data_IF_542005986970
#
_entry.id   IF_542005986970
#
_cell.length_a   1.000
_cell.length_b   1.000
_cell.length_c   1.000
_cell.angle_alpha   90.00
_cell.angle_beta   90.00
_cell.angle_gamma   90.00
#
_symmetry.space_group_name_H-M   'P 1'
#
loop_
_entity.id
_entity.type
_entity.pdbx_description
1 polymer ?
#
# COMPACT_ATOMS: atom_id res chain seq x y z
N UNK A 1 -3.38 -0.39 -20.10
CA UNK A 1 -4.20 -0.71 -18.99
C UNK A 1 -3.90 -0.24 -17.86
N UNK A 2 -4.60 0.36 -16.98
CA UNK A 2 -3.99 0.59 -15.40
C UNK A 2 -3.90 -0.43 -14.55
N UNK A 3 -3.08 -0.13 -13.12
CA UNK A 3 -3.20 -1.28 -11.90
C UNK A 3 -3.32 -0.23 -10.68
N UNK A 4 -4.49 -0.76 -9.70
CA UNK A 4 -4.94 0.54 -8.93
C UNK A 4 -4.33 -0.33 -8.09
N UNK A 5 -4.54 0.32 -6.87
CA UNK A 5 -4.23 -0.40 -4.92
C UNK A 5 -4.61 0.31 -4.21
N UNK A 6 -5.20 0.40 -3.79
CA UNK A 6 -6.36 1.08 -2.32
C UNK A 6 -5.41 0.61 -1.31
N UNK A 7 -5.24 1.22 -0.52
CA UNK A 7 -4.55 1.19 1.22
C UNK A 7 -5.54 0.83 2.36
N UNK A 8 -5.27 0.57 3.22
CA UNK A 8 -6.47 0.23 4.20
C UNK A 8 -7.00 1.46 4.47
N UNK A 9 -6.89 2.71 4.78
CA UNK A 9 -7.21 3.78 5.11
C UNK A 9 -8.15 4.24 4.29
N UNK A 10 -8.34 4.08 2.38
CA UNK A 10 -8.86 4.19 1.30
C UNK A 10 -10.69 3.37 1.69
N UNK A 11 -10.37 2.10 2.95
CA UNK A 11 -11.47 1.68 2.61
C UNK A 11 -11.94 1.71 4.21
N UNK A 12 -11.85 2.31 4.90
CA UNK A 12 -11.88 2.79 6.22
C UNK A 12 -13.40 3.84 6.53
N UNK A 13 -13.58 4.49 5.49
CA UNK A 13 -15.04 4.92 5.64
C UNK A 13 -16.12 5.05 4.71
N UNK A 14 -17.25 5.44 5.05
CA UNK A 14 -18.28 5.51 3.90
C UNK A 14 -18.13 6.32 2.93
N UNK A 15 -17.57 7.30 2.83
CA UNK A 15 -17.46 8.56 1.78
C UNK A 15 -16.16 7.94 0.90
N UNK A 16 -15.16 7.33 1.29
CA UNK A 16 -13.97 6.95 0.48
C UNK A 16 -14.52 5.73 -0.18
N UNK A 17 -15.09 4.87 0.16
CA UNK A 17 -15.90 3.81 -0.38
C UNK A 17 -16.91 4.11 -1.48
N UNK A 18 -17.35 5.38 -1.57
CA UNK A 18 -17.83 6.16 -3.03
C UNK A 18 -17.34 6.71 -3.77
N UNK A 19 -15.87 7.30 -2.89
CA UNK A 19 -15.13 7.66 -3.79
C UNK A 19 -14.55 6.66 -5.13
N UNK A 20 -14.32 5.70 -4.21
CA UNK A 20 -13.37 4.22 -4.75
C UNK A 20 -14.58 4.50 -6.22
N UNK A 21 -16.00 3.74 -5.85
CA UNK A 21 -17.11 3.61 -6.76
C UNK A 21 -16.80 4.20 -8.20
N UNK A 22 -17.06 5.65 -7.55
CA UNK A 22 -16.54 6.94 -8.81
C UNK A 22 -15.09 6.43 -9.26
N UNK A 23 -13.94 6.00 -9.13
CA UNK A 23 -12.95 6.07 -9.49
C UNK A 23 -12.64 4.74 -10.67
N UNK A 24 -13.32 3.97 -10.08
CA UNK A 24 -13.74 2.59 -10.76
C UNK A 24 -14.12 2.51 -11.84
N UNK A 25 -15.44 2.98 -11.92
CA UNK A 25 -16.17 3.87 -13.47
C UNK A 25 -15.13 3.95 -14.67
N UNK A 26 -14.13 3.96 -14.50
CA UNK A 26 -13.00 4.21 -15.62
C UNK A 26 -12.73 2.93 -15.74
N UNK A 27 -13.05 2.02 -17.11
CA UNK A 27 -12.81 0.94 -17.47
C UNK A 27 -11.32 0.53 -17.82
N UNK A 28 -10.43 1.34 -17.87
CA UNK A 28 -8.90 1.01 -17.94
C UNK A 28 -8.20 0.51 -17.04
N UNK A 29 -9.12 0.56 -15.79
CA UNK A 29 -8.56 -0.01 -14.33
C UNK A 29 -9.02 -1.16 -14.24
N UNK A 30 -8.16 -2.10 -14.59
CA UNK A 30 -8.50 -3.85 -15.08
C UNK A 30 -8.22 -4.51 -13.73
N UNK A 31 -6.65 -4.36 -12.70
CA UNK A 31 -6.58 -5.19 -12.10
C UNK A 31 -6.49 -3.95 -10.58
N UNK A 32 -7.65 -4.75 -9.79
CA UNK A 32 -7.55 -3.29 -8.91
C UNK A 32 -7.48 -4.33 -7.00
N UNK A 33 -6.33 -3.78 -6.85
CA UNK A 33 -5.60 -4.83 -5.42
C UNK A 33 -6.43 -3.72 -4.17
N UNK A 34 -6.70 -4.40 -3.15
CA UNK A 34 -6.83 -4.17 -1.67
C UNK A 34 -5.91 -4.49 -0.74
N UNK A 35 -6.01 -3.73 -0.23
CA UNK A 35 -4.74 -3.68 1.32
C UNK A 35 -6.17 -4.41 2.72
N UNK A 36 -5.80 -4.98 3.42
CA UNK A 36 -6.76 -5.27 4.56
C UNK A 36 -7.46 -3.98 4.99
N UNK A 37 -8.87 -3.63 5.74
CA UNK A 37 -9.61 -2.41 5.63
C UNK A 37 -8.45 -1.61 7.03
N UNK A 38 -8.19 -0.58 6.82
CA UNK A 38 -7.60 0.29 7.75
C UNK A 38 -7.94 0.57 9.53
N UNK A 39 -8.27 1.43 9.83
CA UNK A 39 -8.81 1.77 11.35
C UNK A 39 -9.70 2.30 11.55
N UNK A 40 -11.19 2.25 11.57
CA UNK A 40 -12.32 2.16 11.48
C UNK A 40 -12.70 2.77 13.25
N UNK A 41 -13.30 3.98 13.02
CA UNK A 41 -13.75 4.49 14.17
C UNK A 41 -12.67 5.01 15.34
N UNK A 42 -13.01 4.76 16.67
CA UNK A 42 -11.68 5.53 17.49
C UNK A 42 -10.98 3.43 18.18
N UNK A 43 -10.79 3.07 17.02
CA UNK A 43 -9.76 1.64 17.21
C UNK A 43 -8.24 1.95 17.37
N UNK A 44 -7.93 1.36 18.59
CA UNK A 44 -6.32 1.66 18.32
C UNK A 44 -5.32 0.82 17.56
N UNK A 45 -5.76 -0.34 16.90
CA UNK A 45 -4.79 -1.29 15.91
C UNK A 45 -5.50 -1.38 14.74
N UNK A 46 -4.94 -1.43 13.79
CA UNK A 46 -5.31 -1.84 12.50
C UNK A 46 -5.71 -3.15 12.67
N UNK A 47 -6.33 -3.71 11.20
CA UNK A 47 -6.61 -5.19 11.19
C UNK A 47 -5.53 -6.26 11.17
N UNK A 48 -5.10 -6.05 10.51
CA UNK A 48 -3.41 -6.78 10.25
C UNK A 48 -2.71 -6.86 11.68
N UNK A 49 -3.16 -5.92 12.57
CA UNK A 49 -2.30 -5.99 13.86
C UNK A 49 -3.38 -6.84 14.48
N UNK A 50 -4.44 -6.81 14.14
CA UNK A 50 -5.32 -8.14 15.47
C UNK A 50 -5.36 -9.04 14.81
N UNK A 51 -4.83 -9.62 13.49
CA UNK A 51 -5.00 -10.50 13.42
C UNK A 51 -3.84 -11.39 13.48
N UNK A 52 -2.51 -10.53 14.09
CA UNK A 52 -1.11 -10.83 13.94
C UNK A 52 -1.27 -11.25 15.85
N UNK A 53 -1.82 -10.53 16.25
CA UNK A 53 -1.99 -10.67 17.80
C UNK A 53 -2.97 -12.00 18.01
N UNK A 54 -3.83 -11.89 17.28
CA UNK A 54 -4.90 -13.33 17.22
C UNK A 54 -4.42 -14.77 17.41
N UNK A 55 -3.59 -14.38 16.67
CA UNK A 55 -2.65 -15.50 16.48
C UNK A 55 -1.44 -15.87 17.38
N UNK A 56 -0.66 -15.06 17.75
CA UNK A 56 0.51 -15.29 18.53
C UNK A 56 -0.54 -14.95 20.48
N UNK A 57 -1.20 -15.02 20.18
CA UNK A 57 -2.04 -14.77 21.97
C UNK A 57 -1.92 -16.50 21.90
N UNK A 58 -1.99 -16.91 23.17
CA UNK A 58 -1.68 -17.79 24.05
C UNK A 58 -3.07 -18.25 24.83
N UNK A 59 -3.90 -17.51 25.93
CA UNK A 59 -5.21 -17.25 26.11
C UNK A 59 -6.59 -17.07 25.49
N UNK A 60 -7.09 -18.54 26.13
CA UNK A 60 -8.21 -18.40 25.00
C UNK A 60 -9.47 -17.34 25.16
N UNK A 61 -9.65 -16.75 26.31
CA UNK A 61 -10.08 -15.78 26.59
C UNK A 61 -9.83 -14.30 25.46
N UNK A 62 -8.76 -14.27 26.03
CA UNK A 62 -8.32 -12.87 24.92
C UNK A 62 -8.42 -13.08 23.80
N UNK A 63 -7.70 -14.51 23.09
CA UNK A 63 -8.43 -14.36 21.46
C UNK A 63 -9.63 -14.18 20.92
N UNK A 64 -10.90 -14.82 22.64
CA UNK A 64 -12.09 -14.41 21.54
C UNK A 64 -12.23 -12.47 22.13
N UNK A 65 -11.74 -11.93 22.43
CA UNK A 65 -11.66 -10.50 23.03
C UNK A 65 -11.15 -9.82 21.50
N UNK A 66 -10.14 -10.43 20.69
CA UNK A 66 -9.11 -9.54 19.86
C UNK A 66 -10.29 -10.24 18.74
N UNK A 67 -10.82 -11.55 18.46
CA UNK A 67 -11.69 -12.29 16.92
C UNK A 67 -13.09 -10.92 17.32
N UNK A 68 -13.31 -10.65 18.41
CA UNK A 68 -14.56 -10.16 18.41
C UNK A 68 -14.41 -8.92 18.00
N UNK A 69 -13.08 -8.20 17.85
CA UNK A 69 -12.63 -6.68 17.64
C UNK A 69 -12.58 -6.74 15.83
N UNK A 70 -12.06 -8.29 15.47
CA UNK A 70 -11.88 -8.16 13.87
C UNK A 70 -12.89 -8.97 13.51
N UNK A 71 -14.12 -8.99 14.18
CA UNK A 71 -15.71 -9.15 13.83
C UNK A 71 -16.06 -8.14 13.53
N UNK A 72 -16.07 -6.81 14.62
CA UNK A 72 -16.47 -5.79 14.23
C UNK A 72 -16.39 -4.88 12.72
N UNK A 73 -14.95 -5.05 12.63
CA UNK A 73 -14.17 -4.18 11.70
C UNK A 73 -14.68 -5.18 10.10
N UNK A 74 -15.14 -6.21 10.36
CA UNK A 74 -15.73 -7.26 9.17
C UNK A 74 -17.49 -6.92 9.12
N UNK A 75 -17.80 -6.43 10.12
CA UNK A 75 -18.94 -6.11 10.52
C UNK A 75 -19.44 -4.75 9.47
N UNK A 76 -18.67 -3.79 9.83
CA UNK A 76 -18.55 -2.31 9.20
C UNK A 76 -17.87 -2.35 8.13
N UNK A 77 -17.48 -2.99 7.37
CA UNK A 77 -17.23 -3.33 5.81
C UNK A 77 -18.15 -3.54 5.17
N UNK A 78 -18.97 -4.50 5.46
CA UNK A 78 -19.98 -5.27 5.12
C UNK A 78 -21.45 -4.44 5.25
N UNK A 79 -21.69 -3.96 6.58
CA UNK A 79 -22.57 -2.59 6.73
C UNK A 79 -22.28 -1.36 5.61
N UNK A 80 -21.21 -1.02 5.42
CA UNK A 80 -21.16 0.47 4.60
C UNK A 80 -20.84 -0.29 2.91
N UNK A 81 -21.14 -1.23 2.95
CA UNK A 81 -21.03 -1.55 1.27
C UNK A 81 -21.97 -2.43 1.35
N UNK A 82 -23.07 -2.48 2.22
CA UNK A 82 -24.32 -3.57 2.06
C UNK A 82 -24.35 -4.64 1.43
N UNK A 83 -22.88 -5.25 0.96
CA UNK A 83 -22.67 -6.67 0.64
C UNK A 83 -23.16 -7.96 1.79
N UNK A 84 -23.78 -9.19 0.81
CA UNK A 84 -24.38 -10.10 1.62
C UNK A 84 -22.98 -11.25 1.47
N UNK A 85 -22.20 -11.09 2.44
CA UNK A 85 -20.80 -11.63 2.52
C UNK A 85 -21.37 -12.66 4.11
N UNK A 86 -20.85 -13.78 4.19
CA UNK A 86 -20.81 -14.24 5.61
C UNK A 86 -19.73 -14.21 5.90
N UNK A 87 -19.72 -13.62 7.55
CA UNK A 87 -18.56 -13.25 8.32
C UNK A 87 -18.12 -14.30 9.34
N UNK A 88 -18.86 -14.93 9.64
CA UNK A 88 -18.65 -15.89 10.52
C UNK A 88 -17.96 -17.16 9.95
N UNK A 89 -18.10 -17.55 8.58
CA UNK A 89 -17.05 -18.17 7.92
C UNK A 89 -15.91 -17.92 7.73
N UNK A 90 -15.55 -16.59 7.65
CA UNK A 90 -14.01 -15.99 7.94
C UNK A 90 -13.48 -16.29 9.15
N UNK A 91 -14.54 -15.81 10.11
CA UNK A 91 -14.17 -15.53 11.70
C UNK A 91 -13.81 -17.16 12.07
N UNK A 92 -14.49 -18.17 11.72
CA UNK A 92 -14.27 -20.03 11.96
C UNK A 92 -12.68 -20.24 11.09
N UNK A 93 -12.37 -19.59 9.92
CA UNK A 93 -11.27 -20.37 9.23
C UNK A 93 -10.58 -19.07 9.91
N UNK A 94 -9.89 -18.51 10.29
CA UNK A 94 -9.52 -17.48 11.21
C UNK A 94 -8.98 -18.22 12.72
N UNK A 95 -10.11 -19.14 13.40
CA UNK A 95 -10.39 -19.64 14.81
C UNK A 95 -9.46 -20.89 14.32
N UNK A 96 -9.74 -21.41 13.51
CA UNK A 96 -9.05 -22.99 12.98
C UNK A 96 -7.80 -23.05 12.75
N UNK A 97 -7.49 -22.24 12.07
CA UNK A 97 -5.63 -22.14 10.87
C UNK A 97 -4.98 -22.21 12.09
N UNK A 98 -4.04 -22.87 11.96
CA UNK A 98 -2.69 -23.03 12.76
C UNK A 98 -1.28 -22.18 11.62
N UNK A 99 -1.67 -21.73 10.52
CA UNK A 99 -0.96 -21.24 9.99
C UNK A 99 -1.02 -19.41 9.63
N UNK A 100 0.26 -18.78 10.57
CA UNK A 100 0.45 -17.72 10.82
C UNK A 100 -0.03 -16.80 9.35
N UNK A 101 0.42 -16.91 8.72
CA UNK A 101 0.21 -16.28 7.17
C UNK A 101 -1.13 -16.81 6.38
N UNK A 102 -1.29 -17.76 6.64
CA UNK A 102 -2.91 -17.83 6.32
C UNK A 102 -4.28 -16.78 7.28
N UNK A 103 -3.90 -16.63 8.76
CA UNK A 103 -4.49 -16.25 8.87
C UNK A 103 -4.56 -14.44 8.86
N UNK A 104 -3.24 -14.31 8.85
CA UNK A 104 -2.91 -12.57 8.73
C UNK A 104 -3.65 -12.21 7.16
N UNK A 105 -3.11 -12.79 6.22
CA UNK A 105 -4.11 -12.77 5.13
C UNK A 105 -5.16 -12.49 4.58
N UNK A 106 -6.41 -13.38 6.38
CA UNK A 106 -7.46 -12.70 5.85
C UNK A 106 -8.03 -11.02 5.70
N UNK A 107 -7.44 -10.57 6.62
CA UNK A 107 -7.60 -9.13 6.30
C UNK A 107 -7.92 -8.67 4.72
N UNK A 108 -6.69 -9.16 4.00
CA UNK A 108 -6.99 -8.42 2.63
C UNK A 108 -7.39 -9.32 2.13
N UNK A 109 -8.21 -10.36 1.80
CA UNK A 109 -9.05 -11.59 1.40
C UNK A 109 -10.17 -10.96 1.54
N UNK A 110 -10.58 -10.62 2.87
CA UNK A 110 -11.77 -10.21 3.38
C UNK A 110 -12.08 -9.29 2.48
N UNK A 111 -11.20 -7.69 2.67
CA UNK A 111 -11.79 -6.81 2.37
C UNK A 111 -11.43 -6.79 0.43
N UNK A 112 -11.09 -6.96 0.42
CA UNK A 112 -10.73 -7.41 -1.44
C UNK A 112 -12.13 -8.55 -2.12
N UNK A 113 -12.83 -9.08 -1.50
CA UNK A 113 -14.24 -10.28 -1.49
C UNK A 113 -15.31 -9.40 -1.44
N UNK A 114 -15.36 -8.62 -0.41
CA UNK A 114 -16.21 -7.39 0.19
C UNK A 114 -16.31 -6.28 -1.20
N UNK A 115 -15.39 -5.66 -1.31
CA UNK A 115 -14.96 -4.61 -2.53
C UNK A 115 -15.38 -5.12 -3.67
N UNK A 116 -15.06 -6.72 -4.13
CA UNK A 116 -15.49 -7.05 -5.48
C UNK A 116 -17.08 -7.11 -5.62
N UNK A 117 -17.64 -7.24 -4.36
CA UNK A 117 -18.83 -7.56 -4.58
C UNK A 117 -20.12 -5.94 -4.87
N UNK A 118 -19.34 -4.54 -3.75
CA UNK A 118 -19.58 -3.71 -3.99
C UNK A 118 -19.17 -2.79 -5.00
N UNK A 119 -18.15 -3.75 -5.76
CA UNK A 119 -18.19 -2.75 -7.14
C UNK A 119 -18.67 -3.69 -8.49
N UNK A 120 -18.90 -4.73 -7.95
CA UNK A 120 -19.89 -5.06 -9.60
C UNK A 120 -18.55 -6.20 -10.01
N UNK A 121 -17.36 -6.77 -9.39
CA UNK A 121 -16.57 -6.86 -10.13
C UNK A 121 -16.21 -8.45 -9.95
N UNK A 122 -15.54 -9.33 -10.54
CA UNK A 122 -14.76 -10.61 -10.21
C UNK A 122 -13.74 -10.44 -9.15
N UNK A 123 -13.57 -11.06 -7.71
CA UNK A 123 -13.00 -11.59 -6.87
C UNK A 123 -11.88 -12.57 -7.57
N UNK A 124 -10.37 -12.37 -7.56
CA UNK A 124 -9.55 -13.58 -7.46
C UNK A 124 -8.98 -13.46 -6.75
N UNK A 125 -8.51 -14.58 -5.62
CA UNK A 125 -7.59 -14.52 -4.87
C UNK A 125 -6.32 -14.57 -4.75
N UNK A 126 -5.46 -14.08 -4.25
CA UNK A 126 -3.71 -13.36 -4.44
C UNK A 126 -3.19 -14.35 -4.69
N UNK A 127 -3.59 -15.40 -4.04
CA UNK A 127 -2.24 -17.00 -3.80
C UNK A 127 -2.71 -17.49 -5.54
N UNK A 128 -4.27 -17.45 -6.10
CA UNK A 128 -4.28 -17.67 -7.47
C UNK A 128 -3.20 -16.98 -8.31
N UNK A 129 -2.60 -15.87 -7.92
CA UNK A 129 -2.28 -14.51 -9.39
C UNK A 129 -0.64 -14.42 -8.35
N UNK A 130 -0.10 -14.54 -7.46
CA UNK A 130 1.17 -14.22 -7.04
C UNK A 130 1.58 -15.23 -6.59
N UNK A 131 2.44 -15.35 -7.01
CA UNK A 131 3.47 -17.46 -6.95
C UNK A 131 4.66 -16.56 -6.17
N UNK A 132 4.65 -17.53 -5.00
CA UNK A 132 6.29 -17.13 -5.02
C UNK A 132 7.25 -18.54 -5.14
N UNK A 133 8.37 -18.67 -4.60
CA UNK A 133 9.35 -19.19 -4.30
C UNK A 133 10.28 -19.45 -3.60
N UNK A 134 9.85 -19.11 -1.80
CA UNK A 134 10.54 -19.08 -0.99
C UNK A 134 10.58 -17.72 -0.67
N UNK A 135 11.73 -16.63 -0.37
CA UNK A 135 11.30 -15.44 -0.28
C UNK A 135 11.06 -14.48 -1.17
N UNK A 136 11.46 -15.14 -2.57
CA UNK A 136 10.92 -14.12 -4.10
C UNK A 136 9.90 -14.50 -4.58
N UNK A 137 9.17 -13.92 -5.22
CA UNK A 137 8.41 -14.02 -6.25
C UNK A 137 8.61 -14.70 -7.71
N UNK A 138 8.05 -15.82 -8.14
CA UNK A 138 8.28 -16.09 -9.75
C UNK A 138 7.43 -15.69 -10.48
N UNK A 139 8.24 -15.10 -11.10
CA UNK A 139 7.99 -13.81 -12.07
C UNK A 139 7.30 -14.53 -13.65
N UNK A 140 8.18 -15.17 -13.84
CA UNK A 140 7.18 -16.44 -14.82
C UNK A 140 5.81 -16.75 -14.95
N UNK A 141 6.00 -17.44 -13.66
CA UNK A 141 4.27 -18.14 -12.81
C UNK A 141 3.57 -17.39 -12.60
N UNK A 142 3.81 -16.12 -11.94
CA UNK A 142 2.77 -15.01 -11.23
C UNK A 142 2.35 -14.25 -12.75
N UNK A 143 3.46 -13.85 -13.93
CA UNK A 143 2.90 -13.25 -15.09
C UNK A 143 1.88 -14.59 -15.91
N UNK A 144 2.30 -15.73 -16.12
CA UNK A 144 1.30 -16.45 -16.92
C UNK A 144 0.24 -16.40 -15.88
N UNK A 145 0.22 -16.62 -14.73
CA UNK A 145 -1.42 -16.52 -13.92
C UNK A 145 -1.96 -15.49 -14.16
N UNK A 146 -1.33 -14.26 -13.72
CA UNK A 146 -2.07 -12.99 -14.21
C UNK A 146 -2.59 -12.57 -15.34
N UNK A 147 -1.84 -12.94 -16.30
CA UNK A 147 -2.86 -13.17 -17.90
C UNK A 147 -3.45 -13.36 -18.18
N UNK A 148 -3.59 -14.93 -17.83
CA UNK A 148 -4.96 -16.06 -18.11
C UNK A 148 -6.37 -15.18 -17.03
N UNK A 149 -6.10 -14.65 -15.73
CA UNK A 149 -7.24 -13.95 -15.24
C UNK A 149 -7.47 -12.84 -15.52
N UNK A 150 -6.69 -11.96 -16.33
CA UNK A 150 -7.14 -10.56 -16.92
C UNK A 150 -7.35 -11.40 -18.66
N UNK A 151 -7.04 -12.22 -19.26
CA UNK A 151 -8.03 -12.90 -20.48
C UNK A 151 -9.77 -13.62 -19.78
N UNK A 152 -9.34 -13.79 -18.74
CA UNK A 152 -10.86 -14.90 -18.10
C UNK A 152 -11.98 -13.34 -17.75
N UNK A 153 -11.61 -12.47 -17.01
CA UNK A 153 -11.90 -11.84 -16.18
C UNK A 153 -12.47 -10.15 -16.65
N UNK A 154 -12.00 -9.70 -17.70
CA UNK A 154 -10.90 -8.44 -18.20
C UNK A 154 -10.76 -7.38 -16.98
N UNK A 155 -11.39 -7.41 -16.23
CA UNK A 155 -11.47 -6.16 -14.86
C UNK A 155 -11.69 -7.55 -13.62
N UNK A 156 -10.71 -7.50 -12.57
CA UNK A 156 -10.70 -7.85 -11.06
C UNK A 156 -10.14 -7.55 -10.02
N UNK A 157 -10.98 -7.88 -9.03
CA UNK A 157 -10.22 -7.18 -7.63
C UNK A 157 -9.64 -8.50 -7.19
N UNK A 158 -8.55 -8.51 -6.31
CA UNK A 158 -7.85 -9.23 -5.44
C UNK A 158 -7.23 -8.72 -4.04
N UNK A 159 -6.63 -9.01 -3.38
CA UNK A 159 -6.27 -9.18 -1.93
C UNK A 159 -4.75 -8.82 -2.45
N UNK A 160 -4.01 -7.68 -1.61
CA UNK A 160 -2.81 -7.48 -1.77
C UNK A 160 -1.37 -8.31 -0.53
N UNK A 161 -0.23 -8.36 -0.29
CA UNK A 161 0.17 -8.56 0.96
C UNK A 161 0.94 -10.24 1.12
N UNK A 162 0.05 -10.64 0.26
CA UNK A 162 0.31 -12.38 0.21
C UNK A 162 0.22 -13.08 -0.91
N UNK A 163 0.79 -14.52 -1.16
CA UNK A 163 1.13 -15.14 -2.29
C UNK A 163 0.95 -17.02 -1.64
N UNK A 164 1.03 -17.45 -3.05
CA UNK A 164 1.57 -18.83 -2.99
C UNK A 164 2.77 -19.60 -3.24
N UNK A 165 3.47 -20.08 -2.30
CA UNK A 165 4.65 -20.67 -1.99
C UNK A 165 4.98 -22.01 -3.00
N UNK A 166 4.73 -22.29 -3.82
CA UNK A 166 5.21 -23.16 -4.57
C UNK A 166 5.94 -24.52 -3.76
N UNK A 167 6.95 -24.32 -3.25
CA UNK A 167 7.75 -25.31 -2.49
C UNK A 167 6.97 -25.70 -1.13
N UNK A 168 6.45 -24.68 -0.26
CA UNK A 168 5.63 -25.24 0.95
C UNK A 168 4.16 -25.79 0.70
N UNK A 169 3.76 -25.45 -0.64
CA UNK A 169 2.24 -25.31 -1.03
C UNK A 169 1.28 -24.70 0.07
N UNK A 170 2.18 -23.76 0.51
CA UNK A 170 1.27 -22.44 1.52
C UNK A 170 1.30 -21.27 1.32
N UNK A 171 0.82 -20.16 2.10
CA UNK A 171 -0.03 -18.96 1.94
C UNK A 171 1.37 -18.62 2.72
N UNK A 172 2.08 -17.47 1.73
CA UNK A 172 3.13 -17.05 2.93
C UNK A 172 3.12 -15.20 2.36
N UNK A 173 3.30 -14.31 3.36
CA UNK A 173 3.13 -12.88 3.06
C UNK A 173 4.47 -12.68 2.62
N UNK A 174 4.41 -11.37 2.11
CA UNK A 174 5.29 -10.49 1.93
C UNK A 174 5.60 -9.50 2.55
N UNK A 175 6.55 -9.09 2.69
CA UNK A 175 7.30 -8.05 3.76
C UNK A 175 6.25 -6.57 4.13
N UNK A 176 6.43 -6.08 5.13
CA UNK A 176 5.76 -4.89 5.36
C UNK A 176 5.71 -3.92 4.34
N UNK A 177 4.20 -3.34 3.76
CA UNK A 177 4.36 -2.60 2.29
C UNK A 177 3.66 -3.51 1.16
N UNK A 178 3.99 -4.82 1.63
CA UNK A 178 3.47 -5.87 0.27
C UNK A 178 2.24 -5.49 0.30
N UNK A 179 0.95 -5.00 0.63
CA UNK A 179 0.11 -4.34 -0.79
C UNK A 179 0.97 -3.81 -1.44
N UNK A 180 1.86 -2.94 -1.34
CA UNK A 180 2.36 -1.58 -2.54
C UNK A 180 2.82 -2.55 -3.46
N UNK A 181 3.84 -3.41 -2.57
CA UNK A 181 4.41 -4.70 -3.55
C UNK A 181 3.55 -5.45 -4.58
N UNK A 182 2.63 -6.05 -4.17
CA UNK A 182 1.72 -6.36 -4.70
C UNK A 182 1.07 -5.51 -5.87
N UNK A 183 0.74 -4.81 -6.10
CA UNK A 183 0.27 -3.89 -7.03
C UNK A 183 1.55 -3.64 -7.70
N UNK A 184 2.18 -3.50 -7.62
CA UNK A 184 3.84 -3.13 -8.28
C UNK A 184 4.18 -4.37 -9.26
N UNK A 185 4.13 -5.73 -8.86
CA UNK A 185 4.18 -6.65 -9.57
C UNK A 185 3.45 -6.72 -10.42
N UNK A 186 1.73 -6.54 -10.39
CA UNK A 186 1.05 -6.89 -10.97
C UNK A 186 1.01 -5.60 -12.00
N UNK A 187 1.33 -4.56 -11.59
CA UNK A 187 1.48 -3.29 -12.89
C UNK A 187 2.81 -3.60 -13.76
N UNK A 188 3.66 -4.10 -13.66
CA UNK A 188 4.95 -4.78 -13.92
C UNK A 188 4.64 -5.96 -15.06
N UNK A 189 4.10 -6.99 -14.47
CA UNK A 189 3.68 -8.31 -15.24
C UNK A 189 2.29 -8.25 -16.23
N UNK A 190 1.44 -7.22 -16.20
CA UNK A 190 0.24 -7.12 -16.78
C UNK A 190 0.47 -6.22 -18.09
N UNK A 191 1.67 -5.71 -17.96
CA UNK A 191 2.12 -4.49 -18.95
C UNK A 191 1.41 -3.23 -18.73
N UNK A 192 1.01 -2.81 -17.66
CA UNK A 192 0.34 -1.62 -17.26
C UNK A 192 1.00 -0.41 -17.74
N UNK A 193 0.70 0.84 -18.19
CA UNK A 193 0.99 2.25 -18.61
C UNK A 193 1.37 3.24 -16.93
N UNK A 194 0.11 2.94 -16.19
CA UNK A 194 -0.09 3.28 -15.02
C UNK A 194 -0.21 2.24 -13.68
N UNK A 195 0.28 2.17 -12.78
CA UNK A 195 0.02 2.05 -11.46
C UNK A 195 -0.20 2.90 -10.41
N UNK A 196 -1.66 3.10 -10.02
CA UNK A 196 -2.31 4.00 -9.35
C UNK A 196 -2.16 3.60 -7.67
N UNK A 197 -1.26 4.45 -6.69
CA UNK A 197 -1.25 3.91 -5.20
C UNK A 197 -1.91 4.87 -4.92
N UNK A 198 -3.43 4.48 -4.58
CA UNK A 198 -4.29 5.30 -3.49
C UNK A 198 -3.84 5.46 -1.90
N UNK A 199 -4.14 6.55 -1.42
CA UNK A 199 -4.09 6.13 0.07
C UNK A 199 -4.26 7.41 0.78
N UNK A 200 -4.16 8.04 1.84
CA UNK A 200 -4.55 9.04 2.29
C UNK A 200 -4.10 10.46 2.53
N UNK A 201 -2.59 10.44 1.39
CA UNK A 201 -2.00 11.77 1.63
C UNK A 201 -2.28 12.37 0.34
N UNK A 202 -2.30 13.42 -0.65
CA UNK A 202 -1.78 13.76 -1.91
C UNK A 202 -0.65 13.37 -2.23
N UNK A 203 0.00 12.93 -2.16
CA UNK A 203 0.91 12.72 -2.83
C UNK A 203 2.45 13.05 -2.42
N UNK A 204 3.29 12.72 -2.29
CA UNK A 204 4.71 13.33 -1.78
C UNK A 204 5.30 14.24 -1.52
N UNK A 205 5.67 14.75 -0.22
CA UNK A 205 5.70 16.11 0.43
C UNK A 205 7.15 16.46 0.29
N UNK A 206 7.45 17.60 -0.28
CA UNK A 206 8.95 18.72 -0.34
C UNK A 206 9.58 17.96 1.21
N UNK A 207 8.98 18.14 2.19
CA UNK A 207 9.59 17.74 3.04
C UNK A 207 8.59 16.95 4.37
N UNK A 208 9.07 16.54 5.36
CA UNK A 208 8.09 15.40 6.53
C UNK A 208 7.39 15.93 6.89
N UNK A 209 5.44 16.34 6.74
CA UNK A 209 4.82 16.37 7.78
C UNK A 209 4.38 16.73 8.89
N UNK A 210 5.19 15.84 9.53
CA UNK A 210 5.28 15.61 11.31
C UNK A 210 6.09 16.67 11.62
N UNK A 211 7.31 17.60 10.60
CA UNK A 211 8.08 17.98 11.00
C UNK A 211 7.75 19.78 10.45
N UNK A 212 7.25 19.65 9.23
CA UNK A 212 7.68 20.92 8.54
C UNK A 212 5.52 21.09 8.21
N UNK A 213 5.46 22.24 8.71
CA UNK A 213 3.86 22.49 8.67
C UNK A 213 3.42 22.86 7.16
N UNK A 214 2.47 21.75 6.78
CA UNK A 214 1.95 22.25 5.54
C UNK A 214 3.09 22.23 4.25
N UNK A 215 4.16 21.52 4.34
CA UNK A 215 5.13 20.89 3.13
C UNK A 215 4.14 21.12 1.52
N UNK A 216 4.58 21.46 1.01
CA UNK A 216 4.24 21.47 -1.01
C UNK A 216 4.77 20.31 -1.42
N UNK A 217 3.40 19.31 -2.00
CA UNK A 217 3.54 18.28 -2.80
C UNK A 217 4.48 18.28 -4.05
N UNK A 218 5.16 17.34 -3.76
CA UNK A 218 5.73 17.14 -5.18
C UNK A 218 5.38 16.76 -6.50
N UNK A 219 5.49 17.55 -7.55
CA UNK A 219 4.73 16.93 -8.76
C UNK A 219 5.29 15.49 -9.68
N UNK A 220 6.12 15.74 -9.46
CA UNK A 220 6.69 14.76 -10.10
C UNK A 220 8.58 14.49 -9.70
N UNK A 221 8.78 13.47 -9.65
CA UNK A 221 9.83 12.84 -9.06
C UNK A 221 10.14 11.34 -9.77
N UNK A 222 11.84 11.14 -10.12
CA UNK A 222 12.39 10.34 -10.29
C UNK A 222 12.18 8.74 -9.33
N UNK A 223 11.77 7.66 -10.26
CA UNK A 223 12.49 6.48 -9.39
C UNK A 223 13.55 6.53 -8.35
N UNK A 224 14.84 6.90 -8.68
CA UNK A 224 15.99 7.00 -8.08
C UNK A 224 15.99 7.72 -7.20
N UNK A 225 15.37 9.06 -7.14
CA UNK A 225 15.13 10.56 -5.90
C UNK A 225 13.93 9.44 -5.09
N UNK A 226 12.52 8.97 -5.70
CA UNK A 226 12.04 8.11 -5.01
C UNK A 226 12.19 7.27 -3.56
N UNK A 227 13.37 6.54 -4.13
CA UNK A 227 13.82 5.82 -3.31
C UNK A 227 14.83 6.10 -1.89
N UNK A 228 15.24 7.88 -2.51
CA UNK A 228 16.02 8.20 -1.08
C UNK A 228 14.92 8.78 -0.42
N UNK A 229 13.88 9.15 -0.66
CA UNK A 229 12.37 9.92 0.36
C UNK A 229 11.85 8.76 0.71
N UNK A 230 12.35 7.34 0.30
CA UNK A 230 11.40 5.92 0.46
C UNK A 230 12.10 5.11 2.16
N UNK A 231 13.82 6.05 1.78
CA UNK A 231 14.49 5.59 2.92
C UNK A 231 14.87 6.16 3.69
N UNK A 232 14.73 7.30 3.98
CA UNK A 232 14.56 8.68 4.68
C UNK A 232 13.38 8.81 5.46
N UNK A 233 12.29 9.59 4.56
CA UNK A 233 11.12 9.34 5.82
C UNK A 233 9.66 8.88 5.23
N UNK A 234 9.67 7.47 4.23
CA UNK A 234 9.13 7.12 3.51
C UNK A 234 8.22 6.41 3.97
N UNK A 235 7.01 6.73 4.16
CA UNK A 235 5.66 6.40 4.51
C UNK A 235 4.69 6.23 3.59
N UNK A 236 5.03 6.60 2.75
CA UNK A 236 4.07 7.16 1.49
C UNK A 236 4.06 5.79 0.16
N UNK A 237 5.19 5.08 0.03
CA UNK A 237 4.87 4.13 -0.82
C UNK A 237 6.16 3.19 -0.28
N UNK A 238 6.29 1.91 -0.49
CA UNK A 238 7.10 0.94 -0.37
C UNK A 238 8.54 1.45 -0.79
N UNK A 239 10.18 1.26 -0.89
CA UNK A 239 11.18 1.11 -1.84
C UNK A 239 11.03 0.38 -2.22
N UNK A 240 10.62 -0.80 -2.40
CA UNK A 240 10.51 -1.97 -3.43
C UNK A 240 9.98 -1.89 -4.50
N UNK A 241 8.53 -1.24 -4.37
CA UNK A 241 8.04 -0.73 -5.55
C UNK A 241 9.00 0.17 -6.67
N UNK A 242 9.59 1.16 -6.26
CA UNK A 242 10.53 1.66 -6.79
C UNK A 242 11.51 0.53 -7.52
N UNK A 243 11.82 0.11 -6.85
CA UNK A 243 13.28 -0.92 -7.35
C UNK A 243 12.58 -1.82 -8.38
N UNK A 244 11.36 -2.26 -8.21
CA UNK A 244 10.11 -3.13 -9.43
C UNK A 244 10.02 -2.22 -10.22
N UNK A 245 9.86 -1.15 -10.25
CA UNK A 245 9.17 -0.46 -11.70
C UNK A 245 10.26 0.55 -12.26
N UNK A 246 11.04 0.61 -11.51
CA UNK A 246 12.40 1.94 -12.36
C UNK A 246 13.04 1.58 -13.49
N UNK A 247 12.98 0.21 -13.82
CA UNK A 247 13.60 -0.40 -15.44
C UNK A 247 12.56 -0.35 -16.38
N UNK A 248 11.24 -0.53 -15.76
CA UNK A 248 9.52 -0.81 -16.92
C UNK A 248 8.93 0.43 -17.29
N UNK A 249 8.49 1.03 -18.07
CA UNK A 249 7.44 2.32 -18.71
C UNK A 249 6.55 2.57 -17.73
N UNK A 250 6.34 1.93 -16.77
CA UNK A 250 5.38 2.00 -15.64
C UNK A 250 5.54 3.22 -15.12
N UNK A 251 4.58 4.49 -15.01
CA UNK A 251 4.05 5.63 -14.14
C UNK A 251 3.39 5.18 -12.88
N UNK A 252 4.19 5.24 -11.57
CA UNK A 252 3.59 5.57 -10.15
C UNK A 252 2.79 6.59 -10.46
N UNK A 253 1.71 6.83 -9.95
CA UNK A 253 0.99 7.68 -8.87
C UNK A 253 0.32 7.54 -7.78
N UNK A 254 0.29 8.41 -6.90
CA UNK A 254 0.32 8.46 -5.62
C UNK A 254 -0.61 9.86 -5.13
N UNK A 255 -1.72 9.17 -4.86
CA UNK A 255 -2.64 10.36 -4.87
C UNK A 255 -3.68 10.02 -4.02
N UNK A 256 -4.25 10.69 -2.95
CA UNK A 256 -5.58 10.77 -1.89
C UNK A 256 -6.77 10.22 -3.09
N UNK A 257 -7.57 9.22 -2.64
CA UNK A 257 -8.33 8.87 -2.73
C UNK A 257 -9.96 9.46 -2.68
N UNK A 258 -10.18 10.44 -1.46
CA UNK A 258 -11.20 11.53 -1.53
C UNK A 258 -10.81 12.59 -2.70
N UNK A 259 -9.69 13.08 -3.07
CA UNK A 259 -9.79 14.20 -3.95
C UNK A 259 -9.26 13.98 -5.25
N UNK A 260 -10.54 13.60 -5.78
CA UNK A 260 -10.80 13.55 -7.44
C UNK A 260 -9.50 14.54 -8.22
N UNK A 261 -9.42 15.89 -8.04
CA UNK A 261 -8.69 16.75 -8.31
C UNK A 261 -7.69 17.79 -7.56
N UNK A 262 -7.29 16.54 -6.70
CA UNK A 262 -6.52 17.00 -5.75
C UNK A 262 -5.01 16.90 -6.18
N UNK A 263 -3.86 17.43 -5.23
CA UNK A 263 -2.40 17.10 -5.64
C UNK A 263 -2.09 15.48 -5.62
N UNK A 264 -1.15 15.27 -6.50
CA UNK A 264 -0.89 14.11 -6.67
C UNK A 264 0.86 14.14 -7.00
N UNK A 265 1.67 12.87 -6.58
CA UNK A 265 2.94 12.68 -7.15
C UNK A 265 3.06 11.75 -8.39
N UNK A 266 3.66 12.23 -9.35
CA UNK A 266 4.03 11.07 -10.43
C UNK A 266 5.68 10.43 -10.06
N UNK A 267 5.76 9.34 -10.47
CA UNK A 267 6.81 8.81 -10.33
C UNK A 267 7.65 7.97 -11.77
N UNK A 268 8.26 8.60 -12.30
CA UNK A 268 8.70 7.83 -13.57
C UNK A 268 10.00 7.60 -13.59
N UNK A 269 10.91 6.94 -15.00
CA UNK A 269 12.07 6.08 -14.78
C UNK A 269 12.96 7.59 -15.20
N UNK A 270 12.82 8.45 -15.87
CA UNK A 270 13.36 9.25 -16.50
C UNK A 270 13.62 10.48 -14.86
N UNK A 271 14.92 11.39 -15.14
CA UNK A 271 14.94 12.53 -14.09
C UNK A 271 13.99 13.58 -14.30
N UNK A 272 13.14 14.10 -12.96
CA UNK A 272 12.12 15.33 -13.31
C UNK A 272 12.97 16.11 -11.99
N UNK A 273 13.48 17.60 -12.65
CA UNK A 273 13.82 18.75 -11.67
C UNK A 273 12.87 18.93 -10.28
N UNK A 274 13.16 18.33 -9.32
CA UNK A 274 12.47 17.83 -7.92
C UNK A 274 13.25 18.95 -6.83
N UNK A 275 12.86 19.02 -5.77
CA UNK A 275 13.35 19.83 -4.47
C UNK A 275 12.32 19.11 -3.16
N UNK A 276 13.40 18.84 -2.58
CA UNK A 276 12.93 18.00 -1.18
C UNK A 276 13.88 17.91 -0.55
N UNK A 277 13.62 18.11 0.66
CA UNK A 277 14.67 18.03 2.11
C UNK A 277 13.73 16.69 2.86
N UNK A 278 14.90 15.26 2.94
CA UNK A 278 14.45 14.45 3.71
C UNK A 278 15.43 13.74 4.57
N UNK A 279 15.49 13.41 5.76
CA UNK A 279 16.15 12.54 7.34
C UNK A 279 16.25 11.53 7.26
N UNK A 280 17.02 10.63 7.59
CA UNK A 280 17.16 9.20 8.45
C UNK A 280 17.95 9.32 9.24
N UNK A 281 17.14 8.59 10.64
CA UNK A 281 17.64 8.88 11.77
C UNK A 281 18.77 7.26 11.72
N UNK A 282 19.89 7.84 11.98
CA UNK A 282 21.03 6.60 12.38
C UNK A 282 21.68 7.03 13.76
N UNK A 283 21.16 6.51 14.96
CA UNK A 283 22.04 6.28 16.28
C UNK A 283 21.29 7.45 16.83
N UNK A 284 22.63 7.89 17.53
CA UNK A 284 22.25 9.83 17.78
C UNK A 284 22.08 10.65 16.88
N UNK A 285 22.13 10.70 15.58
CA UNK A 285 22.77 11.38 14.69
C UNK A 285 21.46 11.36 13.32
N UNK A 286 20.91 12.36 12.86
CA UNK A 286 20.07 12.11 11.93
C UNK A 286 20.93 12.79 10.24
N UNK A 287 20.32 11.80 9.33
CA UNK A 287 21.65 12.19 8.36
C UNK A 287 20.62 12.82 7.22
N UNK A 288 20.46 13.92 6.55
CA UNK A 288 19.91 14.99 5.89
C UNK A 288 20.41 14.97 4.48
N UNK A 289 19.22 15.01 3.69
CA UNK A 289 19.52 14.59 1.98
C UNK A 289 18.54 15.96 1.66
N UNK A 290 19.38 16.96 1.29
CA UNK A 290 18.63 18.36 0.15
C UNK A 290 18.79 18.24 -1.38
N UNK A 291 17.72 17.90 -1.78
CA UNK A 291 17.96 17.76 -3.15
C UNK A 291 17.40 19.06 -3.93
N UNK A 292 17.79 19.51 -4.98
CA UNK A 292 17.46 20.82 -5.87
C UNK A 292 17.80 20.00 -7.34
N UNK A 293 16.90 20.21 -7.73
CA UNK A 293 16.76 19.81 -9.52
C UNK A 293 17.85 18.79 -10.14
N UNK A 294 17.31 17.57 -9.23
CA UNK A 294 18.14 16.83 -9.64
C UNK A 294 19.72 15.80 -9.07
N UNK A 295 19.89 17.60 -8.32
CA UNK A 295 21.41 16.75 -7.25
C UNK A 295 20.86 17.21 -6.02
N UNK A 296 21.79 16.14 -5.16
CA UNK A 296 21.79 16.18 -3.69
C UNK A 296 23.03 17.42 -3.75
N UNK A 297 22.43 18.56 -3.11
CA UNK A 297 22.94 19.50 -2.56
C UNK A 297 24.08 19.71 -1.67
N UNK A 298 23.36 18.31 -0.33
CA UNK A 298 23.82 18.40 0.62
C UNK A 298 23.83 17.23 0.99
N UNK A 299 24.46 16.45 1.92
CA UNK A 299 24.51 14.96 2.38
C UNK A 299 25.00 15.18 3.51
N UNK A 300 24.68 15.67 4.79
CA UNK A 300 25.08 15.79 6.45
C UNK A 300 24.77 14.88 7.49
N UNK A 301 25.15 14.63 8.21
CA UNK A 301 24.71 14.34 9.94
C UNK A 301 24.54 15.95 10.66
N UNK A 302 23.47 15.59 11.62
CA UNK A 302 23.24 16.18 12.40
C UNK A 302 22.86 15.87 13.65
N UNK A 303 23.09 16.07 15.04
CA UNK A 303 22.21 15.96 15.98
C UNK A 303 20.70 15.48 15.78
N UNK A 304 20.37 14.67 16.97
CA UNK A 304 18.95 14.00 17.08
C UNK A 304 18.18 15.53 17.35
N UNK A 305 18.65 15.97 18.39
CA UNK A 305 18.20 17.56 19.10
C UNK A 305 17.80 18.46 18.40
N UNK A 306 18.90 18.54 17.10
CA UNK A 306 18.82 19.48 16.19
C UNK A 306 17.94 19.57 15.12
N UNK A 307 17.39 18.11 14.88
CA UNK A 307 16.91 17.47 13.43
C UNK A 307 16.13 18.74 13.18
N UNK A 308 14.79 18.89 14.11
CA UNK A 308 13.52 19.80 13.89
C UNK A 308 13.80 21.21 13.04
N UNK A 309 14.82 21.58 13.69
CA UNK A 309 15.61 23.48 13.68
C UNK A 309 16.22 23.75 11.99
N UNK A 310 17.04 22.08 11.95
CA UNK A 310 17.71 22.32 10.67
C UNK A 310 16.93 22.17 9.37
N UNK A 311 15.75 21.11 10.00
CA UNK A 311 15.01 20.85 8.57
C UNK A 311 13.75 21.78 8.16
N UNK A 312 13.77 22.68 9.91
CA UNK A 312 12.81 23.60 9.18
C UNK A 312 13.52 24.69 7.99
N UNK A 313 14.77 24.81 8.68
CA UNK A 313 15.50 26.15 8.28
C UNK A 313 16.16 25.58 6.51
N UNK A 314 16.72 24.22 6.14
CA UNK A 314 16.28 23.66 5.00
C UNK A 314 15.68 23.94 3.86
N UNK A 315 14.38 23.16 4.34
CA UNK A 315 13.33 23.66 3.72
C UNK A 315 13.19 24.80 3.36
N UNK A 316 12.93 26.07 3.84
CA UNK A 316 12.49 27.49 4.18
C UNK A 316 13.75 27.88 2.76
N UNK A 317 14.64 27.19 3.01
CA UNK A 317 15.45 27.89 1.86
C UNK A 317 15.12 26.74 0.70
N UNK A 318 15.41 26.01 0.54
CA UNK A 318 14.78 24.94 -0.59
C UNK A 318 13.44 25.57 -1.58
N UNK A 319 12.26 26.26 -0.73
CA UNK A 319 11.19 26.82 -1.63
C UNK A 319 11.48 28.37 -1.72
N UNK A 320 12.05 29.08 -1.45
CA UNK A 320 12.36 30.31 -1.79
C UNK A 320 13.42 30.61 -3.20
N UNK A 321 13.99 29.45 -3.26
CA UNK A 321 14.59 29.49 -4.58
C UNK A 321 13.86 28.78 -5.87
#
# INVERSE_FOLDING_TARGET
>A
MITCKFGGSCTASEQNLEYIKKIIKDKKRKIIVFSAIGKINNQTNKLTDYLLDFYEEKSISNKNIILNKIKEIFIFLKQKTKTKINVNYFLKKIKNSKEKSYVVSRGEDFTARVMAKFLGLKYVPAEKILIMRGDFFDEEQTKRKLQMMICKYQRFCTGGFYGLDLISNKIVLLERGGGDISGAIFAKLSDSKIYENFTDVDGVKMANPAVVRNPKTIRAISYEDMKIVCQADGKVLHKDVCTLLEKTGVVTIVKDVSKRFGKYTKIYRKSYPCKFVCCRAQNSQAQFFVMHRNRCLENFFVDISETKQVYNKLYSSIIRE
#
